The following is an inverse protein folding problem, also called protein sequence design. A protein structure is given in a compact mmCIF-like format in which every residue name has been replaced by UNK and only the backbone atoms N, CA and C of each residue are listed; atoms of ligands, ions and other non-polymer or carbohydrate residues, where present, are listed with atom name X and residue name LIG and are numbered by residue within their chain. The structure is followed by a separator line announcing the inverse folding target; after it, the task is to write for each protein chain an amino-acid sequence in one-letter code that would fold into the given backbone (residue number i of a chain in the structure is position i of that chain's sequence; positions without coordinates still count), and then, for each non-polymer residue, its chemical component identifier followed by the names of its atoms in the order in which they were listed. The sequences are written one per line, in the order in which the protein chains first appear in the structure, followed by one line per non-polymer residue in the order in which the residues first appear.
data_IF_473303123239
#
_entry.id   IF_473303123239
#
_cell.length_a   1.000
_cell.length_b   1.000
_cell.length_c   1.000
_cell.angle_alpha   90.00
_cell.angle_beta   90.00
_cell.angle_gamma   90.00
#
_symmetry.space_group_name_H-M   'P 1'
#
loop_
_entity.id
_entity.type
_entity.pdbx_description
1 polymer ?
#
# COMPACT_ATOMS: atom_id res chain seq x y z
N UNK A 1 13.44 -3.32 13.29
CA UNK A 1 12.60 -2.98 11.70
C UNK A 1 13.80 -2.20 10.85
N UNK A 2 13.95 -2.60 9.47
CA UNK A 2 14.73 -2.01 8.53
C UNK A 2 13.82 -0.75 8.50
N UNK A 3 14.45 0.33 7.52
CA UNK A 3 14.07 0.85 6.77
C UNK A 3 12.89 0.24 5.56
N UNK A 4 13.34 -0.24 4.64
CA UNK A 4 12.20 -1.16 4.31
C UNK A 4 11.19 -1.64 4.78
N UNK A 5 11.13 -2.33 5.75
CA UNK A 5 10.26 -3.33 7.15
C UNK A 5 9.07 -2.36 7.29
N UNK A 6 9.78 -1.34 7.47
CA UNK A 6 8.68 -0.19 8.24
C UNK A 6 7.73 0.56 7.05
N UNK A 7 8.22 0.71 5.78
CA UNK A 7 7.90 1.42 4.58
C UNK A 7 6.85 -0.25 4.25
N UNK A 8 6.80 -1.51 4.25
CA UNK A 8 5.72 -2.12 3.73
C UNK A 8 5.15 -2.22 5.06
N UNK A 9 5.30 -2.26 6.05
CA UNK A 9 4.37 -2.33 7.03
C UNK A 9 3.52 -1.29 6.89
N UNK A 10 3.53 -0.27 6.75
CA UNK A 10 2.83 0.95 6.65
C UNK A 10 1.75 0.45 5.59
N UNK A 11 2.51 0.43 4.38
CA UNK A 11 1.64 0.18 3.12
C UNK A 11 0.58 -0.94 3.01
N UNK A 12 1.17 -1.51 3.72
CA UNK A 12 0.33 -3.05 4.12
C UNK A 12 -0.63 -3.01 4.92
N UNK A 13 -1.04 -1.96 5.38
CA UNK A 13 -1.91 -1.39 6.86
C UNK A 13 -2.83 -0.72 5.60
N UNK A 14 -1.97 0.62 5.14
CA UNK A 14 -2.90 1.33 4.59
C UNK A 14 -3.81 0.87 3.87
N UNK A 15 -3.45 -0.03 2.56
CA UNK A 15 -3.71 -1.05 1.66
C UNK A 15 -5.00 -1.08 2.54
N UNK A 16 -4.87 -2.07 3.76
CA UNK A 16 -6.31 -3.05 4.12
C UNK A 16 -7.67 -1.33 4.75
N UNK A 17 -6.92 -0.99 5.36
CA UNK A 17 -7.42 0.16 5.88
C UNK A 17 -8.37 0.91 4.95
N UNK A 18 -7.73 1.17 3.32
CA UNK A 18 -8.16 2.39 2.48
C UNK A 18 -9.17 0.92 1.93
N UNK A 19 -8.99 -0.09 1.36
CA UNK A 19 -9.95 -0.62 0.69
C UNK A 19 -10.91 -1.63 1.64
N UNK A 20 -11.21 -1.22 2.70
CA UNK A 20 -12.39 -1.49 3.57
C UNK A 20 -13.30 -0.11 4.04
N UNK A 21 -12.46 1.00 4.00
CA UNK A 21 -13.10 2.17 4.88
C UNK A 21 -12.98 3.54 3.66
N UNK A 22 -12.38 3.19 2.96
CA UNK A 22 -12.25 4.53 1.48
C UNK A 22 -11.16 5.49 2.40
N UNK A 23 -10.47 5.99 1.41
CA UNK A 23 -9.83 6.89 1.96
C UNK A 23 -10.20 8.38 2.64
N UNK A 24 -11.31 8.59 2.73
CA UNK A 24 -11.99 9.28 3.59
C UNK A 24 -11.67 9.12 4.99
N UNK A 25 -12.32 8.10 5.20
CA UNK A 25 -12.55 7.49 6.62
C UNK A 25 -11.29 7.15 7.43
N UNK A 26 -9.96 7.29 6.49
CA UNK A 26 -8.88 6.12 7.03
C UNK A 26 -8.08 7.80 6.89
N UNK A 27 -7.39 7.40 8.37
CA UNK A 27 -6.29 8.12 9.29
C UNK A 27 -5.17 7.45 8.86
N UNK A 28 -4.18 8.78 9.16
CA UNK A 28 -2.76 8.18 9.06
C UNK A 28 -2.43 7.73 10.72
N UNK A 29 -3.34 8.56 11.91
CA UNK A 29 -3.08 8.24 13.08
C UNK A 29 -3.56 6.09 13.54
N UNK A 30 -4.80 6.46 12.60
CA UNK A 30 -5.05 4.80 12.65
C UNK A 30 -4.06 3.91 11.84
N UNK A 31 -3.59 4.31 10.65
CA UNK A 31 -2.73 3.31 9.96
C UNK A 31 -1.54 3.12 11.13
N UNK A 32 -0.77 4.02 11.81
CA UNK A 32 0.21 4.31 11.97
C UNK A 32 0.42 3.31 13.32
N UNK A 33 -1.01 3.42 14.04
CA UNK A 33 -1.17 2.31 15.49
C UNK A 33 -1.32 0.97 14.86
N UNK A 34 -1.89 0.95 13.81
CA UNK A 34 -1.63 -0.60 13.27
C UNK A 34 -0.60 -1.39 12.60
N UNK A 35 0.10 -0.40 11.93
CA UNK A 35 1.27 -0.59 11.65
C UNK A 35 2.61 -0.89 12.58
N UNK A 36 2.43 -0.20 13.70
CA UNK A 36 3.00 -0.23 14.84
C UNK A 36 4.54 0.69 14.76
N UNK A 37 4.06 1.74 14.47
CA UNK A 37 5.16 2.82 14.19
C UNK A 37 4.26 3.69 14.15
N UNK A 38 5.51 5.34 14.22
CA UNK A 38 5.12 6.57 15.00
C UNK A 38 4.83 7.50 13.89
N UNK A 39 3.28 8.35 13.98
CA UNK A 39 2.61 9.20 12.81
C UNK A 39 3.78 9.70 12.26
N UNK A 40 4.98 9.84 12.72
CA UNK A 40 5.81 11.26 12.11
C UNK A 40 6.60 9.82 11.30
N UNK A 41 6.47 8.61 11.19
CA UNK A 41 7.45 7.79 10.75
C UNK A 41 6.69 8.15 9.42
N UNK A 42 5.18 7.92 9.39
CA UNK A 42 4.65 7.66 8.27
C UNK A 42 4.59 8.81 7.39
N UNK A 43 4.96 10.41 7.79
CA UNK A 43 4.95 11.76 7.38
C UNK A 43 6.59 11.59 6.80
N UNK A 44 7.57 11.01 7.74
CA UNK A 44 9.13 10.78 7.05
C UNK A 44 9.21 10.18 5.76
N UNK A 45 8.21 8.89 5.09
CA UNK A 45 8.33 8.07 4.50
C UNK A 45 7.65 8.49 3.24
N UNK A 46 6.45 9.26 3.43
CA UNK A 46 5.24 9.10 2.30
C UNK A 46 4.77 10.84 1.96
N UNK A 47 5.12 11.63 3.81
CA UNK A 47 5.10 12.65 3.38
C UNK A 47 3.25 13.57 3.58
N UNK A 48 2.29 12.79 2.89
CA UNK A 48 0.69 13.14 3.33
C UNK A 48 0.09 11.57 3.02
N UNK A 49 -1.04 11.98 3.39
CA UNK A 49 -2.22 10.57 3.48
C UNK A 49 -2.85 10.74 1.79
N UNK A 50 -2.67 11.51 0.72
CA UNK A 50 -2.34 11.37 -0.53
C UNK A 50 -1.56 10.62 -1.09
N UNK A 51 -0.24 10.61 -0.84
CA UNK A 51 0.70 9.88 -1.49
C UNK A 51 0.50 8.70 -0.71
N UNK A 52 1.07 8.35 0.37
CA UNK A 52 0.61 6.65 0.68
C UNK A 52 -0.40 6.42 -0.11
N UNK A 53 -1.61 6.71 0.18
CA UNK A 53 -2.90 6.10 -1.05
C UNK A 53 -2.54 6.15 -2.76
N UNK A 54 -1.61 7.00 -3.07
CA UNK A 54 -1.32 6.92 -4.67
C UNK A 54 -0.33 5.81 -4.43
N UNK A 55 0.67 5.60 -3.47
CA UNK A 55 1.88 4.55 -3.34
C UNK A 55 0.94 3.07 -3.26
N UNK A 56 -0.03 2.88 -2.07
CA UNK A 56 -0.69 1.95 -2.08
C UNK A 56 -1.50 1.54 -3.42
N UNK A 57 -2.14 3.03 -4.10
CA UNK A 57 -2.75 2.21 -5.47
C UNK A 57 -1.75 1.69 -6.61
N UNK A 58 -0.58 2.21 -6.71
CA UNK A 58 0.66 1.60 -7.58
C UNK A 58 1.07 0.48 -7.79
N UNK A 59 0.96 -0.05 -6.29
CA UNK A 59 1.55 -1.16 -5.95
C UNK A 59 0.45 -1.89 -6.49
N UNK A 60 -1.03 -1.74 -6.16
CA UNK A 60 -1.92 -2.77 -6.39
C UNK A 60 -2.15 -2.98 -7.96
N UNK A 61 -2.23 -1.82 -8.48
CA UNK A 61 -1.99 -1.50 -10.27
C UNK A 61 -0.73 -2.56 -10.97
N UNK A 62 0.47 -2.39 -10.41
CA UNK A 62 1.45 -3.01 -10.45
C UNK A 62 1.02 -5.06 -10.50
N UNK A 63 1.06 -5.23 -9.33
CA UNK A 63 0.39 -6.46 -9.00
C UNK A 63 -0.71 -7.01 -9.88
N UNK A 64 -1.67 -6.21 -10.18
CA UNK A 64 -2.85 -6.45 -11.62
C UNK A 64 -2.58 -6.71 -12.75
N UNK A 65 -1.84 -5.83 -12.88
CA UNK A 65 -0.90 -5.95 -14.34
C UNK A 65 -0.47 -7.15 -14.89
N UNK A 66 0.98 -7.35 -13.53
CA UNK A 66 1.55 -8.84 -13.22
C UNK A 66 0.88 -9.95 -13.23
N UNK A 67 -0.61 -9.97 -12.54
CA UNK A 67 -1.19 -11.05 -12.81
C UNK A 67 -2.32 -11.51 -13.93
N UNK A 68 -2.24 -10.33 -14.85
CA UNK A 68 -3.27 -10.09 -16.32
C UNK A 68 -2.18 -10.37 -16.94
N UNK A 69 -0.95 -10.16 -17.14
CA UNK A 69 0.23 -10.53 -18.41
C UNK A 69 0.58 -11.84 -17.80
N UNK A 70 0.81 -12.55 -16.98
CA UNK A 70 1.55 -14.03 -16.92
C UNK A 70 -0.01 -14.75 -16.84
N UNK A 71 -0.79 -14.33 -17.03
CA UNK A 71 -2.05 -15.19 -17.35
C UNK A 71 -2.64 -15.05 -19.05
N UNK A 72 -2.32 -14.31 -19.60
CA UNK A 72 -2.24 -14.18 -21.15
C UNK A 72 -1.18 -15.15 -21.29
N UNK A 73 0.53 -14.71 -21.09
CA UNK A 73 1.29 -15.81 -21.31
C UNK A 73 1.05 -17.11 -21.05
N UNK A 74 -0.14 -17.96 -20.30
CA UNK A 74 -0.31 -19.16 -20.18
C UNK A 74 -1.34 -19.70 -20.72
N UNK A 75 -2.15 -18.66 -22.08
CA UNK A 75 -3.08 -19.03 -22.43
C UNK A 75 -2.55 -18.95 -24.20
N UNK A 76 -1.70 -18.91 -24.73
CA UNK A 76 -0.88 -19.33 -26.13
C UNK A 76 -0.44 -20.83 -26.14
N UNK A 77 -0.80 -21.79 -26.41
CA UNK A 77 -0.21 -22.70 -26.51
C UNK A 77 0.02 -22.79 -28.42
N UNK A 78 0.98 -22.78 -29.17
CA UNK A 78 1.67 -23.08 -30.35
C UNK A 78 0.04 -23.54 -31.03
#
# INVERSE_FOLDING_TARGET
MMKEEKAESILHTAKKMFGRYGLQKTSLDEIARMARVAKATIYNYFGSKDRVYLEVLRRETDEIVEKISSSVDKEVPP
#
